data_IF_869981173227
#
_entry.id   IF_869981173227
#
_cell.length_a   1.000
_cell.length_b   1.000
_cell.length_c   1.000
_cell.angle_alpha   90.00
_cell.angle_beta   90.00
_cell.angle_gamma   90.00
#
_symmetry.space_group_name_H-M   'P 1'
#
loop_
_entity.id
_entity.type
_entity.pdbx_description
1 polymer ?
#
# COMPACT_ATOMS: atom_id res chain seq x y z
N UNK A 1 -49.97 -17.66 -13.63
CA UNK A 1 -49.21 -16.87 -14.61
C UNK A 1 -47.68 -17.26 -13.62
N UNK A 2 -46.68 -17.78 -13.71
CA UNK A 2 -45.73 -17.87 -13.30
C UNK A 2 -44.92 -16.54 -13.72
N UNK A 3 -44.75 -15.70 -12.75
CA UNK A 3 -43.94 -14.47 -13.10
C UNK A 3 -42.44 -15.14 -13.23
N UNK A 4 -41.66 -14.93 -14.37
CA UNK A 4 -40.44 -14.97 -14.93
C UNK A 4 -39.59 -13.75 -14.29
N UNK A 5 -38.67 -13.90 -12.45
CA UNK A 5 -37.90 -12.73 -12.45
C UNK A 5 -36.76 -13.19 -12.69
N UNK A 6 -36.05 -12.14 -14.15
CA UNK A 6 -34.86 -12.95 -14.05
C UNK A 6 -33.72 -12.74 -13.68
N UNK A 7 -32.59 -13.61 -13.60
CA UNK A 7 -31.64 -13.78 -12.76
C UNK A 7 -30.96 -12.36 -12.73
N UNK A 8 -30.71 -11.86 -11.60
CA UNK A 8 -30.22 -10.72 -11.11
C UNK A 8 -28.66 -11.04 -11.30
N UNK A 9 -28.34 -10.55 -12.61
CA UNK A 9 -27.39 -10.47 -12.93
C UNK A 9 -25.96 -9.70 -12.28
N UNK A 10 -25.81 -9.84 -11.19
CA UNK A 10 -24.92 -8.61 -9.96
C UNK A 10 -23.65 -9.13 -10.82
N UNK A 11 -23.25 -8.33 -11.42
CA UNK A 11 -21.16 -7.94 -11.65
C UNK A 11 -21.31 -8.35 -10.67
N UNK A 12 -20.13 -9.55 -10.52
CA UNK A 12 -18.72 -9.91 -9.68
C UNK A 12 -17.96 -8.56 -9.80
N UNK A 13 -17.83 -7.64 -8.79
CA UNK A 13 -16.31 -6.70 -8.79
C UNK A 13 -14.96 -6.82 -8.73
N UNK A 14 -15.01 -8.63 -8.42
CA UNK A 14 -13.26 -9.00 -7.84
C UNK A 14 -13.16 -9.59 -9.91
N UNK A 15 -13.95 -9.81 -10.21
CA UNK A 15 -13.50 -9.90 -12.13
C UNK A 15 -13.80 -8.84 -12.98
N UNK A 16 -13.69 -7.87 -12.76
CA UNK A 16 -13.67 -6.71 -13.47
C UNK A 16 -12.04 -6.62 -13.65
N UNK A 17 -12.12 -5.97 -14.19
CA UNK A 17 -10.31 -5.83 -14.51
C UNK A 17 -9.22 -6.30 -14.11
N UNK A 18 -9.29 -7.97 -14.42
CA UNK A 18 -8.50 -8.90 -14.07
C UNK A 18 -7.38 -8.72 -15.49
N UNK A 19 -6.18 -8.41 -14.94
CA UNK A 19 -5.20 -8.35 -15.79
C UNK A 19 -4.92 -9.65 -17.00
N UNK A 20 -4.89 -11.04 -16.45
CA UNK A 20 -4.63 -12.25 -17.05
C UNK A 20 -5.69 -11.90 -19.08
N UNK A 21 -6.53 -11.27 -19.09
CA UNK A 21 -6.68 -11.25 -20.11
C UNK A 21 -5.96 -10.33 -21.21
N UNK A 22 -5.88 -9.25 -20.58
CA UNK A 22 -5.48 -7.96 -21.35
C UNK A 22 -3.57 -8.52 -21.29
N UNK A 23 -2.94 -8.93 -20.20
CA UNK A 23 -1.81 -9.82 -20.92
C UNK A 23 -1.79 -10.80 -21.71
N UNK A 24 -2.88 -11.04 -21.76
CA UNK A 24 -3.09 -12.19 -23.22
C UNK A 24 -2.98 -11.43 -24.87
N UNK A 25 -3.72 -10.92 -24.55
CA UNK A 25 -4.37 -10.11 -25.88
C UNK A 25 -3.39 -8.69 -26.22
N UNK A 26 -2.37 -8.29 -25.31
CA UNK A 26 -1.94 -6.46 -25.73
C UNK A 26 -0.46 -6.87 -25.23
N UNK A 27 0.06 -8.48 -24.75
CA UNK A 27 1.44 -8.32 -23.89
C UNK A 27 1.66 -6.70 -22.61
N UNK A 28 0.60 -6.33 -22.51
CA UNK A 28 0.68 -5.53 -21.57
C UNK A 28 1.33 -6.19 -19.95
N UNK A 29 2.32 -5.32 -19.54
CA UNK A 29 3.32 -5.63 -18.33
C UNK A 29 2.66 -5.19 -16.92
N UNK A 30 3.01 -5.99 -16.25
CA UNK A 30 2.44 -5.75 -14.65
C UNK A 30 3.62 -4.51 -14.59
N UNK A 31 3.45 -3.83 -13.12
CA UNK A 31 4.48 -3.33 -12.40
C UNK A 31 5.46 -2.50 -13.21
N UNK A 32 5.00 -2.13 -14.78
CA UNK A 32 6.19 -1.76 -15.20
C UNK A 32 6.27 0.07 -14.32
N UNK A 33 7.58 0.44 -14.77
CA UNK A 33 7.84 1.76 -13.94
C UNK A 33 8.81 2.63 -15.39
N UNK A 34 9.04 3.68 -15.05
CA UNK A 34 9.67 4.91 -16.24
C UNK A 34 9.71 6.01 -15.37
N UNK A 35 11.03 6.27 -16.04
CA UNK A 35 11.24 7.94 -15.58
C UNK A 35 11.11 8.36 -16.53
N UNK A 36 10.78 8.41 -17.86
CA UNK A 36 10.91 9.24 -19.55
C UNK A 36 9.28 9.18 -19.59
N UNK A 37 8.38 8.62 -19.20
CA UNK A 37 7.12 8.44 -20.01
C UNK A 37 6.67 9.42 -20.13
N UNK A 38 6.08 9.65 -21.33
CA UNK A 38 5.15 10.57 -21.62
C UNK A 38 3.35 9.84 -20.93
N UNK A 39 3.15 8.99 -20.75
CA UNK A 39 1.95 8.87 -20.35
C UNK A 39 1.61 9.14 -18.66
N UNK A 40 0.47 9.28 -18.66
CA UNK A 40 -0.08 10.73 -17.64
C UNK A 40 -0.18 9.41 -15.96
N UNK A 41 -0.07 8.32 -16.26
CA UNK A 41 -0.66 7.77 -15.12
C UNK A 41 0.80 7.51 -14.60
N UNK A 42 2.17 7.11 -16.09
CA UNK A 42 3.58 6.75 -15.39
C UNK A 42 3.92 8.03 -14.75
N UNK A 43 3.54 9.80 -15.47
CA UNK A 43 3.83 10.76 -14.55
C UNK A 43 3.26 10.76 -13.22
N UNK A 44 2.16 10.19 -12.84
CA UNK A 44 2.13 10.69 -11.41
C UNK A 44 2.27 9.54 -10.42
N UNK A 45 2.46 8.34 -11.00
CA UNK A 45 3.30 7.43 -10.52
C UNK A 45 5.01 8.03 -10.25
N UNK A 46 5.69 8.71 -10.94
CA UNK A 46 6.93 9.23 -11.32
C UNK A 46 6.89 9.95 -10.21
N UNK A 47 5.60 11.16 -10.18
CA UNK A 47 5.81 12.28 -9.11
C UNK A 47 5.65 11.57 -7.41
N UNK A 48 4.54 10.47 -7.58
CA UNK A 48 4.16 10.47 -6.14
C UNK A 48 5.73 10.10 -5.79
N UNK A 49 6.07 8.98 -6.35
CA UNK A 49 7.56 8.53 -6.20
C UNK A 49 8.55 9.23 -5.96
N UNK A 50 8.77 10.30 -6.79
CA UNK A 50 9.83 11.67 -6.15
C UNK A 50 9.50 12.07 -5.13
N UNK A 51 7.80 12.33 -4.72
CA UNK A 51 8.13 13.13 -3.06
C UNK A 51 7.95 12.20 -2.26
N UNK A 52 7.93 11.21 -2.05
CA UNK A 52 8.02 10.31 -1.43
C UNK A 52 9.63 9.75 -0.88
N UNK A 53 10.27 9.55 -2.03
CA UNK A 53 11.76 9.21 -1.89
C UNK A 53 12.47 10.57 -1.29
N UNK A 54 12.26 11.86 -1.94
CA UNK A 54 12.52 12.82 -0.84
C UNK A 54 12.41 13.76 0.57
N UNK A 55 10.72 12.85 0.61
CA UNK A 55 10.26 13.99 1.85
C UNK A 55 10.33 12.73 2.88
N UNK A 56 10.00 11.64 2.87
CA UNK A 56 10.21 10.23 4.01
C UNK A 56 11.94 10.14 4.44
N UNK A 57 12.22 10.80 5.47
CA UNK A 57 12.98 10.84 6.31
C UNK A 57 12.82 10.25 7.56
N UNK A 58 14.00 9.81 8.17
CA UNK A 58 13.65 9.25 10.00
C UNK A 58 12.71 10.14 10.69
N UNK A 59 13.28 11.55 10.75
CA UNK A 59 12.65 12.38 11.42
C UNK A 59 11.51 12.91 10.80
N UNK A 60 10.50 12.36 9.54
CA UNK A 60 9.11 12.24 9.02
C UNK A 60 8.64 11.42 9.50
N UNK A 61 8.86 10.61 9.21
CA UNK A 61 8.95 9.15 9.60
C UNK A 61 8.24 8.66 11.77
N UNK A 62 9.13 9.27 11.89
CA UNK A 62 9.41 9.18 13.20
C UNK A 62 8.34 10.25 14.02
N UNK A 63 7.58 11.33 13.46
CA UNK A 63 6.83 11.85 13.40
C UNK A 63 5.69 11.92 13.05
N UNK A 64 5.23 10.83 12.04
CA UNK A 64 4.22 10.38 11.05
C UNK A 64 3.58 9.21 12.17
N UNK A 65 4.68 8.38 13.06
CA UNK A 65 4.60 7.63 13.93
C UNK A 65 3.32 7.96 15.61
N UNK A 66 4.22 8.90 15.92
CA UNK A 66 3.68 9.79 16.66
C UNK A 66 2.42 10.48 16.80
N UNK A 67 2.03 10.96 15.48
CA UNK A 67 1.11 11.47 15.21
C UNK A 67 -0.36 10.66 14.70
N UNK A 68 -0.30 9.21 14.15
CA UNK A 68 -1.13 8.75 13.91
C UNK A 68 -1.08 7.40 14.78
N UNK A 69 -0.04 7.06 15.75
CA UNK A 69 -0.85 6.06 16.40
C UNK A 69 -1.11 6.60 17.48
N UNK A 70 -1.76 7.75 17.81
CA UNK A 70 -2.86 7.98 18.72
C UNK A 70 -4.36 7.74 18.49
N UNK A 71 -4.62 7.26 17.22
CA UNK A 71 -5.93 6.69 16.70
C UNK A 71 -7.08 7.54 17.23
N UNK A 72 -6.68 9.06 17.00
CA UNK A 72 -7.78 9.99 18.05
C UNK A 72 -7.97 10.55 15.88
N UNK A 73 -8.31 10.30 14.98
CA UNK A 73 -8.88 10.70 13.67
C UNK A 73 -10.12 10.59 13.78
N UNK A 74 -10.30 9.38 13.62
CA UNK A 74 -11.80 8.67 13.33
C UNK A 74 -12.02 7.22 14.13
N UNK A 75 -13.09 6.93 14.08
CA UNK A 75 -13.68 5.22 15.12
C UNK A 75 -14.49 5.04 13.59
N UNK A 76 -14.57 3.64 12.91
CA UNK A 76 -15.59 3.62 12.37
C UNK A 76 -15.38 1.63 12.32
N UNK A 77 -16.59 1.15 11.35
CA UNK A 77 -15.75 -0.35 11.29
C UNK A 77 -15.07 -0.58 10.16
N UNK A 78 -14.94 -1.93 9.96
CA UNK A 78 -14.26 -2.48 9.05
C UNK A 78 -14.38 -2.02 7.28
N UNK A 79 -16.22 -2.37 7.34
CA UNK A 79 -16.77 -2.00 5.93
C UNK A 79 -17.14 -0.45 5.98
N UNK A 80 -17.52 0.36 6.89
CA UNK A 80 -17.14 1.68 6.88
C UNK A 80 -16.05 2.29 6.03
N UNK A 81 -14.92 1.66 6.16
CA UNK A 81 -13.44 2.12 5.93
C UNK A 81 -13.15 1.48 4.45
N UNK A 82 -13.82 0.27 4.20
CA UNK A 82 -14.06 -0.36 2.39
C UNK A 82 -14.85 0.70 1.82
N UNK A 83 -16.00 1.00 2.50
CA UNK A 83 -16.44 2.00 1.77
C UNK A 83 -16.01 3.72 1.45
N UNK A 84 -15.26 4.03 2.36
CA UNK A 84 -14.53 5.38 2.38
C UNK A 84 -13.34 5.46 1.19
N UNK A 85 -12.61 3.92 1.16
CA UNK A 85 -12.23 3.55 0.09
C UNK A 85 -12.74 3.88 -1.12
N UNK A 86 -14.05 3.75 -1.97
CA UNK A 86 -14.66 3.52 -3.12
C UNK A 86 -14.25 5.01 -3.80
N UNK A 87 -14.15 6.37 -3.05
CA UNK A 87 -13.83 7.70 -3.50
C UNK A 87 -12.29 7.80 -3.40
N UNK A 88 -11.13 6.70 -3.22
CA UNK A 88 -9.57 6.40 -3.56
C UNK A 88 -9.16 6.01 -4.69
N UNK A 89 -8.25 6.46 -5.19
CA UNK A 89 -7.30 6.05 -6.42
C UNK A 89 -5.87 5.73 -5.88
N UNK A 90 -5.37 5.20 -6.02
CA UNK A 90 -3.96 5.14 -5.47
C UNK A 90 -2.64 5.84 -6.54
N UNK A 91 -2.00 6.93 -6.29
CA UNK A 91 -1.24 7.64 -7.12
C UNK A 91 -0.05 6.65 -7.81
N UNK A 92 0.03 5.56 -6.70
CA UNK A 92 1.51 5.00 -7.00
C UNK A 92 1.54 3.71 -8.06
N UNK A 93 0.05 3.09 -8.21
CA UNK A 93 -0.28 1.97 -8.65
C UNK A 93 -0.05 2.27 -10.63
N UNK A 94 1.21 1.61 -11.16
CA UNK A 94 1.06 1.66 -12.74
C UNK A 94 0.23 1.06 -13.04
N UNK A 95 -0.56 -0.10 -13.03
CA UNK A 95 -1.54 -1.07 -13.58
C UNK A 95 -2.79 -0.75 -13.78
N UNK A 96 -3.48 -0.01 -12.80
CA UNK A 96 -4.97 0.02 -12.76
C UNK A 96 -4.91 1.68 -12.02
N UNK A 97 -6.14 2.25 -12.67
CA UNK A 97 -6.79 3.22 -11.51
C UNK A 97 -8.26 2.64 -11.54
N UNK A 98 -8.53 2.15 -10.37
CA UNK A 98 -9.40 1.73 -9.84
C UNK A 98 -9.86 2.30 -8.42
N UNK A 99 -11.31 2.15 -7.87
CA UNK A 99 -11.56 2.35 -6.46
C UNK A 99 -10.84 1.27 -5.40
N UNK A 100 -9.86 1.33 -4.51
CA UNK A 100 -9.11 0.90 -3.96
C UNK A 100 -10.28 -0.33 -3.59
N UNK A 101 -11.38 -0.08 -3.01
CA UNK A 101 -12.39 -0.95 -2.65
C UNK A 101 -12.50 -2.03 -3.14
N UNK A 102 -12.48 -2.12 -4.71
CA UNK A 102 -12.71 -3.00 -5.33
C UNK A 102 -10.96 -4.10 -5.28
N UNK A 103 -10.00 -3.64 -5.35
CA UNK A 103 -8.55 -3.98 -4.90
C UNK A 103 -8.88 -5.07 -4.31
N UNK A 104 -9.43 -4.48 -3.20
CA UNK A 104 -9.20 -5.41 -1.61
C UNK A 104 -10.20 -6.34 -1.46
N UNK A 105 -11.72 -6.35 -2.05
CA UNK A 105 -12.62 -7.52 -2.91
C UNK A 105 -11.56 -8.61 -3.86
N UNK A 106 -11.12 -7.98 -4.88
CA UNK A 106 -10.22 -8.82 -5.62
C UNK A 106 -9.33 -9.55 -4.84
N UNK A 107 -8.41 -8.91 -3.80
CA UNK A 107 -7.59 -10.07 -3.26
C UNK A 107 -8.33 -10.91 -2.45
N UNK A 108 -8.98 -10.43 -1.51
CA UNK A 108 -9.86 -11.28 -0.79
C UNK A 108 -9.97 -12.37 -1.68
N UNK A 109 -11.21 -12.56 -2.66
CA UNK A 109 -11.75 -13.64 -3.56
C UNK A 109 -11.06 -14.85 -4.02
N UNK A 110 -9.82 -14.18 -4.81
CA UNK A 110 -8.52 -14.56 -4.98
C UNK A 110 -8.06 -15.33 -3.95
N UNK A 111 -7.43 -14.87 -3.08
CA UNK A 111 -7.21 -15.86 -1.58
C UNK A 111 -8.29 -16.87 -1.59
N UNK A 112 -9.52 -16.47 -1.03
CA UNK A 112 -10.59 -17.67 -0.72
C UNK A 112 -11.05 -18.78 -1.68
N UNK A 113 -10.57 -18.31 -3.11
CA UNK A 113 -10.57 -19.52 -4.33
C UNK A 113 -9.45 -20.61 -3.65
N UNK A 114 -7.86 -19.92 -3.26
CA UNK A 114 -6.97 -20.90 -3.42
C UNK A 114 -7.07 -21.44 -1.91
N UNK A 115 -7.58 -20.84 -0.76
CA UNK A 115 -6.97 -20.81 0.42
C UNK A 115 -8.42 -20.73 1.00
N UNK A 116 -9.52 -21.56 0.34
CA UNK A 116 -10.55 -21.67 1.16
C UNK A 116 -10.67 -22.01 2.75
N UNK A 117 -9.86 -22.85 3.55
CA UNK A 117 -9.60 -23.55 4.49
C UNK A 117 -9.09 -22.44 5.70
N UNK A 118 -8.66 -21.07 5.27
CA UNK A 118 -7.86 -20.19 5.98
C UNK A 118 -8.88 -18.56 5.52
N UNK A 119 -9.71 -18.62 6.31
CA UNK A 119 -10.83 -17.23 6.41
C UNK A 119 -9.84 -16.28 6.91
N UNK A 120 -9.15 -16.24 8.21
CA UNK A 120 -8.47 -15.50 8.63
C UNK A 120 -7.86 -14.39 7.52
N UNK A 121 -7.12 -15.38 6.13
CA UNK A 121 -6.30 -14.86 5.62
C UNK A 121 -6.83 -14.11 4.36
N UNK A 122 -8.06 -14.96 4.13
CA UNK A 122 -9.52 -14.13 3.47
C UNK A 122 -9.24 -12.57 4.30
N UNK A 123 -9.69 -12.34 5.24
CA UNK A 123 -9.48 -11.25 6.20
C UNK A 123 -8.48 -10.58 5.73
N UNK A 124 -7.30 -11.01 6.39
CA UNK A 124 -6.45 -10.36 5.65
C UNK A 124 -5.72 -9.62 4.29
N UNK A 125 -6.38 -10.45 3.36
CA UNK A 125 -6.60 -10.25 2.10
C UNK A 125 -7.52 -8.53 2.03
N UNK A 126 -8.56 -8.95 2.49
CA UNK A 126 -9.81 -7.54 2.50
C UNK A 126 -9.31 -6.50 2.99
N UNK A 127 -8.40 -6.42 4.39
CA UNK A 127 -8.18 -5.22 5.33
C UNK A 127 -6.47 -4.81 4.98
N UNK A 128 -5.92 -5.04 4.13
CA UNK A 128 -4.21 -4.79 3.68
C UNK A 128 -4.14 -3.34 3.61
N UNK A 129 -5.05 -3.22 3.12
CA UNK A 129 -4.60 -1.59 2.00
C UNK A 129 -6.09 -0.48 3.05
N UNK A 130 -6.53 -1.28 4.29
CA UNK A 130 -6.83 -0.19 4.94
C UNK A 130 -6.79 1.04 5.54
N UNK A 131 -5.28 0.79 5.80
CA UNK A 131 -4.21 1.91 5.83
C UNK A 131 -4.15 3.20 5.29
N UNK A 132 -4.68 3.14 4.16
CA UNK A 132 -4.99 4.17 2.62
C UNK A 132 -5.88 4.99 3.03
N UNK A 133 -7.12 4.88 4.24
CA UNK A 133 -8.05 5.96 4.61
C UNK A 133 -7.30 7.22 5.14
N UNK A 134 -5.77 7.17 5.97
CA UNK A 134 -5.10 8.26 6.24
C UNK A 134 -4.75 9.20 4.67
N UNK A 135 -5.24 9.29 3.53
CA UNK A 135 -4.94 10.35 2.93
C UNK A 135 -6.47 10.53 2.40
N UNK A 136 -7.86 10.04 2.94
CA UNK A 136 -8.68 10.69 3.17
C UNK A 136 -9.10 11.76 4.06
N UNK A 137 -8.11 11.95 5.32
CA UNK A 137 -7.72 12.73 6.50
C UNK A 137 -6.61 13.77 6.30
N UNK A 138 -6.23 14.06 5.06
CA UNK A 138 -5.08 15.00 4.56
C UNK A 138 -3.97 14.69 4.45
N UNK A 139 -3.58 13.56 4.67
CA UNK A 139 -2.32 13.05 4.35
C UNK A 139 -1.94 13.02 2.75
N UNK A 140 -1.09 13.30 2.42
CA UNK A 140 -0.63 13.06 0.71
C UNK A 140 -0.22 11.64 0.24
N UNK A 141 -0.79 11.52 -0.75
CA UNK A 141 -0.64 10.08 -1.35
C UNK A 141 1.36 9.76 -1.37
N UNK A 142 1.76 9.92 -1.29
CA UNK A 142 3.36 9.70 -1.41
C UNK A 142 3.56 9.65 0.10
N UNK A 143 2.70 9.85 1.32
CA UNK A 143 3.04 8.90 3.02
C UNK A 143 1.93 8.28 2.89
N UNK A 144 1.35 7.53 2.34
CA UNK A 144 0.23 7.07 2.88
C UNK A 144 0.32 5.38 1.90
N UNK A 145 0.71 5.33 0.70
CA UNK A 145 0.91 4.62 -0.65
C UNK A 145 2.60 4.07 -0.86
N UNK A 146 2.63 3.21 -2.22
CA UNK A 146 3.66 3.12 -2.68
C UNK A 146 4.49 2.08 -2.10
N UNK A 147 5.75 1.40 -3.07
CA UNK A 147 6.04 0.24 -2.07
C UNK A 147 7.34 1.05 -1.20
N UNK A 148 6.88 -0.13 -0.34
CA UNK A 148 8.03 0.85 0.86
C UNK A 148 9.53 0.49 1.39
N UNK A 149 10.55 1.34 1.98
CA UNK A 149 11.71 0.88 2.12
C UNK A 149 12.42 1.23 3.36
N UNK A 150 13.25 1.01 3.90
CA UNK A 150 14.19 1.58 4.98
C UNK A 150 14.78 3.17 4.99
N UNK A 151 14.00 3.69 6.02
CA UNK A 151 14.53 5.17 5.99
C UNK A 151 15.78 4.75 7.02
N UNK A 152 16.67 5.98 7.51
CA UNK A 152 18.30 5.44 8.16
C UNK A 152 19.07 5.03 7.62
N UNK A 153 19.29 4.41 6.33
CA UNK A 153 19.79 3.81 5.36
C UNK A 153 19.90 4.00 4.09
N UNK A 154 20.94 4.15 3.41
CA UNK A 154 21.12 4.15 1.67
C UNK A 154 20.08 3.28 1.30
N UNK A 155 19.39 3.89 0.55
CA UNK A 155 18.18 3.09 -0.17
C UNK A 155 18.90 2.20 -1.22
N UNK A 156 18.47 0.87 -1.43
CA UNK A 156 19.01 -0.58 -2.01
C UNK A 156 18.72 -0.34 -3.82
N UNK A 157 19.48 -1.21 -4.46
CA UNK A 157 19.20 -0.65 -6.15
C UNK A 157 17.79 -1.05 -6.44
N UNK A 158 17.19 -1.58 -5.68
CA UNK A 158 15.58 -2.63 -5.81
C UNK A 158 14.75 -1.16 -6.08
N UNK A 159 14.77 -0.66 -4.68
CA UNK A 159 13.83 0.64 -4.67
C UNK A 159 13.29 1.15 -6.07
N UNK A 160 12.15 1.59 -6.22
CA UNK A 160 11.05 1.68 -7.37
C UNK A 160 12.45 3.15 -7.58
N UNK A 161 12.77 3.49 -8.81
CA UNK A 161 13.03 4.82 -9.41
C UNK A 161 14.18 5.01 -8.22
N UNK A 162 15.04 4.61 -7.99
CA UNK A 162 15.87 4.93 -6.91
C UNK A 162 17.07 5.85 -7.49
N UNK A 163 17.25 5.90 -8.43
CA UNK A 163 18.70 6.60 -9.50
C UNK A 163 17.94 7.61 -9.72
N UNK A 164 16.66 8.27 -9.98
CA UNK A 164 16.05 9.30 -10.57
C UNK A 164 15.53 10.22 -9.46
N UNK A 165 15.25 9.80 -8.06
CA UNK A 165 14.22 10.54 -7.00
C UNK A 165 14.42 10.71 -5.52
N UNK A 166 15.88 10.19 -5.23
CA UNK A 166 16.66 10.18 -3.86
C UNK A 166 17.38 11.49 -4.60
N UNK A 167 17.55 12.59 -5.10
CA UNK A 167 18.51 13.47 -5.21
C UNK A 167 18.36 14.79 -4.20
N UNK A 168 17.31 15.04 -3.78
CA UNK A 168 16.82 15.85 -2.64
C UNK A 168 16.43 15.86 -1.59
N UNK A 169 16.57 13.85 -0.98
CA UNK A 169 16.42 13.84 0.48
C UNK A 169 17.83 14.18 1.03
N UNK A 170 17.18 14.62 2.43
CA UNK A 170 18.18 15.06 3.19
C UNK A 170 18.99 13.88 3.98
N UNK A 171 18.49 13.01 4.04
CA UNK A 171 18.76 12.01 4.86
C UNK A 171 20.24 11.14 3.91
N UNK A 172 19.95 11.24 2.80
CA UNK A 172 20.95 10.41 1.56
C UNK A 172 21.80 11.30 2.05
N UNK A 173 22.16 12.49 2.09
CA UNK A 173 23.38 13.59 2.08
C UNK A 173 23.75 13.71 3.99
N UNK A 174 22.84 12.87 4.63
CA UNK A 174 23.69 12.64 5.77
C UNK A 174 24.63 11.43 6.27
N UNK A 175 25.93 11.95 6.91
CA UNK A 175 26.96 10.62 7.14
C UNK A 175 26.06 10.00 8.40
N UNK A 176 25.06 9.79 8.68
CA UNK A 176 24.27 9.11 10.06
C UNK A 176 23.89 8.06 8.91
N UNK A 177 23.00 8.07 7.49
CA UNK A 177 22.06 7.64 7.16
C UNK A 177 22.58 7.44 5.62
N UNK A 178 23.37 7.78 5.06
CA UNK A 178 23.88 7.34 3.61
C UNK A 178 24.77 6.36 3.66
N UNK A 179 25.03 5.13 4.70
CA UNK A 179 25.70 4.37 4.23
C UNK A 179 24.79 2.89 4.45
N UNK A 180 25.36 1.72 3.94
CA UNK A 180 24.29 0.63 3.71
C UNK A 180 23.78 0.13 5.10
N UNK A 181 24.70 0.21 6.32
CA UNK A 181 23.44 -0.03 7.54
C UNK A 181 23.24 1.48 8.47
N UNK A 182 23.75 2.54 7.80
CA UNK A 182 22.94 3.72 8.50
C UNK A 182 23.25 3.53 9.38
N UNK A 183 22.05 3.90 10.38
CA UNK A 183 21.64 3.87 11.97
C UNK A 183 21.34 2.07 12.23
N UNK A 184 21.39 1.11 11.18
CA UNK A 184 21.26 -0.13 11.78
C UNK A 184 22.48 -0.73 12.19
N UNK A 185 21.62 -1.91 13.06
CA UNK A 185 22.57 -3.08 13.26
C UNK A 185 22.94 -4.10 12.15
N UNK A 186 24.04 -4.83 11.62
CA UNK A 186 23.42 -6.22 10.73
C UNK A 186 22.55 -7.03 11.44
N UNK A 187 22.15 -8.10 10.98
CA UNK A 187 21.11 -9.01 11.29
C UNK A 187 19.93 -8.15 12.80
N UNK A 188 19.58 -7.48 13.10
CA UNK A 188 18.70 -6.86 13.22
C UNK A 188 17.46 -6.71 13.26
N UNK A 189 17.24 -7.62 12.33
CA UNK A 189 15.66 -7.90 11.90
C UNK A 189 14.61 -7.27 11.81
N UNK A 190 13.50 -7.02 11.05
CA UNK A 190 12.43 -6.40 10.16
C UNK A 190 11.90 -5.47 11.36
N UNK A 191 11.40 -6.04 12.63
CA UNK A 191 11.26 -5.37 13.78
C UNK A 191 11.61 -4.17 14.42
N UNK A 192 12.95 -4.10 14.04
CA UNK A 192 13.78 -3.06 14.53
C UNK A 192 14.22 -2.46 13.09
N UNK A 193 13.79 -2.33 12.02
CA UNK A 193 13.87 -1.37 10.73
C UNK A 193 12.76 -0.53 11.04
N UNK A 194 13.23 0.99 11.04
CA UNK A 194 11.95 2.09 10.33
C UNK A 194 11.86 1.93 8.93
N UNK A 195 10.71 1.50 8.36
CA UNK A 195 10.25 1.53 7.43
C UNK A 195 9.58 2.75 6.93
N UNK A 196 9.71 3.45 5.79
CA UNK A 196 9.24 4.53 5.51
C UNK A 196 7.30 4.59 5.64
N UNK A 197 6.98 5.56 5.91
CA UNK A 197 5.76 5.83 6.16
C UNK A 197 4.58 5.04 5.68
N UNK A 198 3.50 4.44 5.69
CA UNK A 198 2.77 4.49 5.22
C UNK A 198 1.50 3.59 5.52
N UNK A 199 0.27 2.90 4.76
CA UNK A 199 -0.52 1.83 5.00
C UNK A 199 -0.03 0.94 5.67
N UNK A 200 0.97 0.52 5.31
CA UNK A 200 1.44 -0.93 6.00
C UNK A 200 1.41 -1.04 7.65
N UNK A 201 2.21 -0.13 7.81
CA UNK A 201 2.85 0.43 9.68
C UNK A 201 2.03 0.83 10.25
N UNK A 202 0.78 1.77 9.53
CA UNK A 202 -0.73 1.86 10.19
C UNK A 202 -1.00 1.20 10.73
N UNK A 203 -1.38 0.00 9.73
CA UNK A 203 -2.43 -0.46 9.58
C UNK A 203 -2.08 -1.95 10.68
N UNK A 204 -0.81 -2.20 10.59
CA UNK A 204 -0.31 -3.08 11.59
C UNK A 204 -0.66 -2.27 12.82
N UNK A 205 -0.24 -1.09 12.99
CA UNK A 205 -0.05 -0.52 14.37
C UNK A 205 -1.65 -0.51 15.08
N UNK A 206 -2.87 -0.12 14.10
CA UNK A 206 -4.27 0.09 14.31
C UNK A 206 -4.58 -1.57 14.43
N UNK A 207 -4.20 -2.56 14.04
CA UNK A 207 -4.65 -4.19 14.26
C UNK A 207 -4.31 -4.47 15.47
N UNK A 208 -2.97 -3.77 16.00
CA UNK A 208 -2.68 -4.18 17.18
C UNK A 208 -3.37 -3.27 18.71
N UNK A 209 -3.50 -1.70 17.82
CA UNK A 209 -4.09 -1.45 19.24
C UNK A 209 -5.76 -1.87 19.46
N UNK A 210 -6.51 -2.28 18.73
CA UNK A 210 -7.55 -2.80 18.29
C UNK A 210 -7.38 -4.24 19.25
N UNK A 211 -6.74 -4.61 19.38
CA UNK A 211 -6.25 -6.32 19.86
C UNK A 211 -7.21 -7.11 18.41
N UNK A 212 -6.63 -6.81 17.62
CA UNK A 212 -7.47 -8.15 16.57
C UNK A 212 -6.81 -9.63 16.88
N UNK A 213 -7.98 -10.44 16.42
CA UNK A 213 -7.66 -11.76 16.95
C UNK A 213 -7.18 -12.33 15.64
N UNK A 214 -6.35 -11.61 14.54
CA UNK A 214 -6.11 -11.97 14.03
C UNK A 214 -4.44 -12.83 14.23
N UNK A 215 -3.79 -13.34 13.35
CA UNK A 215 -2.56 -14.39 13.88
C UNK A 215 -1.65 -13.66 13.42
N UNK A 216 -0.51 -13.88 14.33
CA UNK A 216 1.20 -12.64 14.32
C UNK A 216 0.97 -12.55 12.62
N UNK A 217 0.92 -13.82 11.75
CA UNK A 217 1.62 -14.05 9.79
C UNK A 217 0.62 -13.07 9.36
N UNK A 218 -0.51 -13.18 9.78
CA UNK A 218 -1.69 -12.02 9.16
C UNK A 218 -0.85 -10.46 9.24
N UNK A 219 -0.97 -9.82 10.44
CA UNK A 219 -0.32 -9.04 11.40
C UNK A 219 1.42 -8.28 10.33
N UNK A 220 1.99 -9.70 9.83
CA UNK A 220 3.29 -9.49 9.74
C UNK A 220 3.49 -9.47 7.99
N UNK A 221 2.26 -9.88 7.51
CA UNK A 221 2.05 -9.72 5.62
C UNK A 221 0.87 -8.37 5.26
N UNK A 222 0.86 -7.86 6.48
CA UNK A 222 0.21 -6.34 6.35
C UNK A 222 0.85 -5.18 6.68
N UNK A 223 2.36 -5.46 7.39
CA UNK A 223 3.16 -4.90 8.02
C UNK A 223 4.70 -4.76 6.65
#
# INVERSE_FOLDING_TARGET
>A
MKVLVPPITLQDPSEIFRPEKVIKECGWQFRKYSSDSEDARQKTVYETYLQMHTHQTVDFVNSKIAEWTKFDKFKCGILDALDKLNSFVDDSDPDIALPNSIHAYQTAERIRAHHPDKDWMQLTGLIHDLGKVMALYGEPQWAVVGDTYPVGCSAAPSVVLRDSTFRDNSDAKNPLYNTTLGMYKEGCGLDSILMSWGHDEYMYQVLKHNKSTLPQIALDMIR
#
